data_IF_581303985500
#
_entry.id   IF_581303985500
#
_cell.length_a   1.000
_cell.length_b   1.000
_cell.length_c   1.000
_cell.angle_alpha   90.00
_cell.angle_beta   90.00
_cell.angle_gamma   90.00
#
_symmetry.space_group_name_H-M   'P 1'
#
loop_
_entity.id
_entity.type
_entity.pdbx_description
1 polymer ?
#
# COMPACT_ATOMS: atom_id res chain seq x y z
N UNK A 1 -37.59 -29.78 -7.57
CA UNK A 1 -35.56 -29.52 -7.34
C UNK A 1 -35.55 -28.44 -7.31
N UNK A 2 -35.13 -27.73 -6.33
CA UNK A 2 -34.06 -26.29 -6.32
C UNK A 2 -32.82 -26.76 -6.40
N UNK A 3 -32.29 -25.76 -7.79
CA UNK A 3 -31.11 -25.68 -7.90
C UNK A 3 -30.46 -24.45 -7.20
N UNK A 4 -29.90 -24.81 -5.46
CA UNK A 4 -29.46 -23.38 -4.94
C UNK A 4 -28.01 -23.24 -5.57
N UNK A 5 -27.77 -22.67 -6.29
CA UNK A 5 -26.82 -21.53 -6.91
C UNK A 5 -26.15 -20.91 -6.01
N UNK A 6 -25.31 -21.55 -4.72
CA UNK A 6 -24.52 -20.72 -4.25
C UNK A 6 -23.70 -19.90 -5.00
N UNK A 7 -23.46 -18.67 -5.09
CA UNK A 7 -22.04 -17.72 -5.42
C UNK A 7 -21.46 -17.40 -4.53
N UNK A 8 -20.35 -18.63 -4.71
CA UNK A 8 -19.12 -18.59 -4.05
C UNK A 8 -18.66 -17.13 -3.80
N UNK A 9 -17.98 -16.58 -2.76
CA UNK A 9 -17.65 -15.34 -2.09
C UNK A 9 -16.37 -15.56 -3.07
N UNK A 10 -16.00 -13.83 -3.24
CA UNK A 10 -14.43 -13.74 -3.79
C UNK A 10 -13.68 -13.42 -2.34
N UNK A 11 -13.08 -14.62 -2.47
CA UNK A 11 -11.81 -14.38 -1.50
C UNK A 11 -10.42 -13.25 -1.86
N UNK A 12 -10.97 -11.97 -1.97
CA UNK A 12 -9.81 -10.99 -1.77
C UNK A 12 -9.43 -11.24 -0.15
N UNK A 13 -8.51 -11.85 0.20
CA UNK A 13 -7.93 -11.31 1.72
C UNK A 13 -7.74 -9.73 1.72
N UNK A 14 -8.83 -8.93 1.92
CA UNK A 14 -8.79 -8.03 2.57
C UNK A 14 -8.29 -7.95 3.79
N UNK A 15 -7.58 -7.35 4.39
CA UNK A 15 -7.24 -7.28 5.67
C UNK A 15 -8.29 -6.42 5.88
N UNK A 16 -9.62 -6.87 6.91
CA UNK A 16 -10.88 -6.14 7.08
C UNK A 16 -10.61 -4.27 7.16
N UNK A 17 -9.51 -4.33 8.01
CA UNK A 17 -9.38 -2.78 8.45
C UNK A 17 -8.15 -1.99 7.52
N UNK A 18 -7.77 -2.71 6.21
CA UNK A 18 -6.52 -2.19 5.84
C UNK A 18 -6.92 -1.83 4.09
N UNK A 19 -6.42 -0.88 3.89
CA UNK A 19 -6.63 -0.53 2.34
C UNK A 19 -5.58 -0.07 1.80
N UNK A 20 -4.96 -1.10 0.77
CA UNK A 20 -3.72 -1.43 -0.13
C UNK A 20 -3.84 -0.04 -0.84
N UNK A 21 -2.53 0.91 -0.76
CA UNK A 21 -2.88 2.36 -1.31
C UNK A 21 -1.51 2.11 -2.40
N UNK A 22 -0.38 1.46 -2.33
CA UNK A 22 0.85 0.88 -3.28
C UNK A 22 1.29 -0.37 -3.27
N UNK A 23 1.20 -1.09 -4.20
CA UNK A 23 1.73 -2.16 -4.37
C UNK A 23 2.79 -2.14 -5.73
N UNK A 24 3.91 -2.12 -4.98
CA UNK A 24 4.93 -2.24 -6.15
C UNK A 24 5.80 -3.16 -6.94
N UNK A 25 4.69 -4.12 -6.04
CA UNK A 25 5.18 -6.10 -6.73
C UNK A 25 4.17 -6.39 -8.06
N UNK A 26 3.41 -5.26 -8.07
CA UNK A 26 2.32 -5.17 -9.18
C UNK A 26 3.32 -4.64 -10.78
N UNK A 27 4.60 -3.98 -10.46
CA UNK A 27 4.65 -3.16 -11.42
C UNK A 27 5.45 -4.04 -12.88
N UNK A 28 5.14 -3.93 -13.70
CA UNK A 28 5.17 -4.59 -15.03
C UNK A 28 6.89 -4.41 -15.03
N UNK A 29 8.05 -5.12 -15.97
CA UNK A 29 8.73 -5.43 -15.83
C UNK A 29 9.37 -4.02 -17.15
N UNK A 30 8.55 -3.55 -18.07
CA UNK A 30 8.60 -2.57 -18.79
C UNK A 30 8.80 -1.42 -18.21
N UNK A 31 8.21 -0.95 -17.12
CA UNK A 31 8.02 0.05 -16.27
C UNK A 31 9.53 0.48 -14.97
N UNK A 32 10.35 -0.50 -14.58
CA UNK A 32 11.33 -0.90 -13.90
C UNK A 32 12.23 0.35 -14.78
N UNK A 33 13.01 1.07 -13.34
CA UNK A 33 13.52 2.72 -13.53
C UNK A 33 13.42 3.32 -12.18
N UNK A 34 14.75 4.27 -12.22
CA UNK A 34 15.01 4.93 -11.65
C UNK A 34 14.13 6.32 -11.30
N UNK A 35 13.64 6.67 -10.64
CA UNK A 35 12.13 6.98 -10.36
C UNK A 35 12.84 8.90 -9.50
N UNK A 36 14.46 8.90 -9.15
CA UNK A 36 14.83 9.75 -8.52
C UNK A 36 15.00 9.98 -7.24
N UNK A 37 15.33 11.26 -6.05
CA UNK A 37 15.17 10.86 -4.92
C UNK A 37 14.28 11.47 -4.20
N UNK A 38 13.06 11.95 -5.21
CA UNK A 38 11.57 12.63 -4.60
C UNK A 38 10.70 11.77 -5.80
N UNK A 39 10.03 10.83 -5.18
CA UNK A 39 8.42 10.35 -6.33
C UNK A 39 7.32 10.40 -5.67
N UNK A 40 6.61 11.06 -6.77
CA UNK A 40 4.96 11.06 -6.10
C UNK A 40 3.87 9.99 -6.53
N UNK A 41 3.62 9.51 -5.75
CA UNK A 41 2.44 8.45 -6.51
C UNK A 41 0.69 9.33 -6.41
N UNK A 42 0.31 8.75 -7.18
CA UNK A 42 -1.40 9.29 -7.42
C UNK A 42 -2.11 7.97 -7.23
N UNK A 43 -2.72 7.74 -6.54
CA UNK A 43 -3.61 6.35 -6.06
C UNK A 43 -4.82 6.20 -6.77
N UNK A 44 -5.83 5.57 -8.18
CA UNK A 44 -6.50 5.80 -9.23
C UNK A 44 -7.65 5.24 -8.61
N UNK A 45 -7.67 4.43 -7.08
CA UNK A 45 -8.88 4.32 -6.07
C UNK A 45 -9.32 5.01 -5.46
N UNK A 46 -8.08 6.36 -4.83
CA UNK A 46 -9.03 7.17 -3.83
C UNK A 46 -7.96 8.76 -5.04
N UNK A 47 -8.76 9.15 -6.03
CA UNK A 47 -8.33 9.91 -7.28
C UNK A 47 -7.68 11.40 -5.87
N UNK A 48 -7.65 11.80 -4.81
CA UNK A 48 -7.44 12.92 -4.14
C UNK A 48 -6.12 12.19 -3.51
N UNK A 49 -5.61 11.44 -3.14
CA UNK A 49 -4.94 10.76 -2.59
C UNK A 49 -3.88 10.89 -3.07
N UNK A 50 -2.48 11.24 -2.42
CA UNK A 50 -0.95 11.15 -2.71
C UNK A 50 -0.60 10.89 -2.07
N UNK A 51 0.77 10.09 -2.34
CA UNK A 51 1.84 9.76 -1.53
C UNK A 51 3.23 10.07 -1.81
N UNK A 52 4.24 10.72 -1.20
CA UNK A 52 5.14 11.78 -1.44
C UNK A 52 5.54 10.52 -1.09
N UNK A 53 7.47 9.97 -1.65
CA UNK A 53 8.22 9.31 -1.30
C UNK A 53 9.36 10.36 -1.05
N UNK A 54 10.45 10.42 -0.06
CA UNK A 54 11.72 11.31 -0.43
C UNK A 54 12.80 10.52 0.01
N UNK A 55 14.10 10.79 -0.27
CA UNK A 55 15.46 10.12 0.30
C UNK A 55 16.50 11.00 0.17
N UNK A 56 18.07 10.45 0.85
CA UNK A 56 19.24 11.14 0.33
C UNK A 56 19.17 11.91 -0.91
N UNK A 57 19.46 13.28 -0.66
CA UNK A 57 19.96 13.90 -2.02
C UNK A 57 21.15 13.15 -3.05
N UNK A 58 21.48 12.34 -2.32
CA UNK A 58 22.60 11.61 -3.07
C UNK A 58 22.03 10.05 -3.38
N UNK A 59 21.04 9.94 -3.14
CA UNK A 59 19.96 8.78 -3.68
C UNK A 59 19.10 9.07 -4.60
N UNK A 60 18.87 7.93 -5.32
CA UNK A 60 17.64 7.69 -6.10
C UNK A 60 16.60 6.43 -5.66
N UNK A 61 15.29 6.46 -5.43
CA UNK A 61 14.32 5.07 -6.24
C UNK A 61 14.68 4.45 -7.18
N UNK A 62 14.61 3.29 -6.94
CA UNK A 62 14.77 2.58 -8.05
C UNK A 62 13.20 1.08 -7.98
N UNK A 63 12.56 1.81 -9.09
CA UNK A 63 11.60 0.16 -9.11
C UNK A 63 12.26 -0.85 -9.92
N UNK A 64 11.85 -2.02 -9.01
CA UNK A 64 12.29 -3.16 -9.57
C UNK A 64 10.67 -4.29 -9.54
N UNK A 65 10.41 -4.76 -10.29
CA UNK A 65 8.88 -5.54 -10.95
C UNK A 65 8.74 -6.69 -10.36
N UNK A 66 9.92 -6.92 -9.89
CA UNK A 66 9.96 -8.56 -8.96
C UNK A 66 9.91 -8.54 -7.27
N UNK A 67 10.47 -7.43 -6.77
CA UNK A 67 10.61 -6.98 -5.38
C UNK A 67 10.21 -5.94 -4.71
N UNK A 68 9.94 -4.74 -5.96
CA UNK A 68 9.73 -3.21 -5.44
C UNK A 68 10.18 -2.37 -5.32
N UNK A 69 9.62 -1.48 -4.07
CA UNK A 69 10.75 -0.39 -4.36
C UNK A 69 12.12 -0.33 -3.46
N UNK A 70 12.82 -0.20 -4.30
CA UNK A 70 14.52 0.09 -3.32
C UNK A 70 15.24 1.77 -3.41
N UNK A 71 16.29 1.27 -2.76
CA UNK A 71 17.33 2.76 -2.55
C UNK A 71 18.38 2.92 -3.70
N UNK A 72 18.77 3.50 -4.46
CA UNK A 72 20.00 3.61 -4.99
C UNK A 72 21.08 4.52 -4.83
N UNK A 73 22.22 4.61 -4.06
CA UNK A 73 22.55 5.35 -3.44
C UNK A 73 24.04 5.77 -4.58
N UNK A 74 24.47 6.52 -5.24
CA UNK A 74 25.14 6.82 -6.61
C UNK A 74 26.56 6.70 -6.58
N UNK A 75 26.81 5.97 -5.37
CA UNK A 75 28.45 4.94 -5.44
C UNK A 75 28.37 4.01 -5.46
N UNK A 76 27.58 3.21 -5.14
CA UNK A 76 27.45 1.81 -4.72
C UNK A 76 25.81 1.14 -5.41
N UNK A 77 24.68 1.67 -6.50
CA UNK A 77 23.96 1.32 -7.16
C UNK A 77 24.29 0.84 -8.60
N UNK A 78 24.06 -0.42 -9.11
CA UNK A 78 24.52 -0.89 -10.06
C UNK A 78 23.61 -0.18 -11.40
N UNK A 79 22.76 0.21 -10.76
CA UNK A 79 21.13 0.40 -11.79
C UNK A 79 20.63 -0.72 -12.06
N UNK A 80 20.34 -2.06 -10.96
CA UNK A 80 19.78 -2.98 -11.29
C UNK A 80 18.39 -3.18 -10.66
N UNK A 81 18.34 -4.39 -10.59
CA UNK A 81 17.29 -5.41 -9.95
C UNK A 81 17.85 -5.99 -8.87
N UNK A 82 18.82 -5.58 -8.03
CA UNK A 82 19.78 -5.96 -6.96
C UNK A 82 20.06 -4.83 -6.30
N UNK A 83 19.54 -3.77 -6.73
CA UNK A 83 19.80 -2.20 -5.65
C UNK A 83 18.57 -2.62 -4.88
N UNK A 84 18.71 -3.04 -3.76
CA UNK A 84 17.70 -3.05 -2.56
C UNK A 84 18.15 -1.90 -1.41
N UNK A 85 17.12 -1.59 -0.50
CA UNK A 85 17.34 -0.82 0.80
C UNK A 85 18.33 -1.78 2.12
N UNK A 86 19.36 -0.56 1.94
CA UNK A 86 20.31 -1.04 2.99
C UNK A 86 20.62 -0.38 3.82
N UNK A 87 21.81 -0.76 4.85
CA UNK A 87 22.45 -0.37 6.53
C UNK A 87 22.50 1.32 6.09
N UNK A 88 21.84 1.93 6.81
CA UNK A 88 22.36 3.59 6.84
C UNK A 88 21.57 3.92 5.93
N UNK A 89 20.52 3.35 4.71
CA UNK A 89 19.38 4.25 4.15
C UNK A 89 18.24 4.67 4.79
N UNK A 90 17.47 5.73 4.55
CA UNK A 90 16.33 5.72 4.65
C UNK A 90 15.41 6.59 3.27
N UNK A 91 14.36 6.83 3.47
CA UNK A 91 13.30 7.41 3.40
C UNK A 91 12.19 7.88 3.83
N UNK A 92 11.31 8.85 3.47
CA UNK A 92 10.56 9.83 4.39
C UNK A 92 9.14 9.53 3.33
N UNK A 93 8.06 9.35 4.18
CA UNK A 93 6.68 9.55 3.01
C UNK A 93 5.73 10.39 3.66
N UNK A 94 4.89 10.68 3.15
CA UNK A 94 3.97 11.28 3.07
C UNK A 94 2.41 11.40 2.89
N UNK A 95 1.31 11.81 3.47
CA UNK A 95 -0.05 11.18 2.38
C UNK A 95 -0.45 13.01 2.12
N UNK A 96 -1.00 13.08 1.33
CA UNK A 96 -1.58 14.37 0.91
C UNK A 96 -3.10 13.96 0.27
N UNK A 97 -4.52 14.54 0.56
CA UNK A 97 -5.71 14.65 0.08
C UNK A 97 -5.70 15.76 -0.73
N UNK A 98 -6.20 15.99 -1.57
CA UNK A 98 -5.83 17.05 -2.57
C UNK A 98 -4.13 18.64 -2.22
N UNK A 99 -4.60 19.07 -1.83
CA UNK A 99 -3.17 20.00 -1.10
C UNK A 99 -3.53 19.65 0.19
N UNK A 100 -3.99 19.26 0.90
CA UNK A 100 -4.15 18.99 2.37
C UNK A 100 -3.35 18.00 2.97
N UNK A 101 -2.51 17.94 3.77
CA UNK A 101 -1.34 16.55 4.41
C UNK A 101 -2.02 16.32 5.30
N UNK A 102 -2.71 14.85 5.00
CA UNK A 102 -3.48 13.37 5.72
C UNK A 102 -2.46 12.97 6.44
N UNK A 103 -2.98 12.78 7.75
CA UNK A 103 -1.87 11.84 8.71
C UNK A 103 -3.00 10.20 8.72
N UNK A 104 -2.31 9.42 8.53
CA UNK A 104 -2.80 7.96 8.73
C UNK A 104 -2.70 7.52 10.48
N UNK A 105 -3.45 7.51 11.07
CA UNK A 105 -3.66 6.86 12.40
C UNK A 105 -2.54 5.41 12.80
N UNK A 106 -2.88 4.73 11.31
CA UNK A 106 -2.05 3.75 11.22
C UNK A 106 -1.63 3.02 9.98
N UNK A 107 -0.39 2.72 9.69
CA UNK A 107 0.22 2.33 8.32
C UNK A 107 0.90 0.71 8.61
N UNK A 108 0.52 0.19 7.73
CA UNK A 108 1.00 -0.90 7.41
C UNK A 108 2.25 -1.26 6.44
N UNK A 109 3.79 -1.00 6.08
CA UNK A 109 4.60 -1.32 5.82
C UNK A 109 5.22 -2.89 5.18
N UNK A 110 4.81 -3.13 4.14
CA UNK A 110 5.36 -4.77 4.15
C UNK A 110 6.58 -4.62 2.70
N UNK A 111 7.45 -5.30 3.51
CA UNK A 111 8.94 -5.27 2.93
C UNK A 111 9.16 -6.66 2.27
N UNK A 112 10.27 -6.78 0.98
CA UNK A 112 10.45 -7.89 0.64
C UNK A 112 11.90 -8.32 0.37
N UNK A 113 12.75 -9.07 0.99
CA UNK A 113 14.07 -9.58 1.47
C UNK A 113 14.92 -9.59 -0.26
N UNK A 114 15.70 -8.82 0.08
CA UNK A 114 16.80 -9.62 -1.23
C UNK A 114 17.11 -11.12 -1.58
N UNK A 115 17.35 -11.94 -2.52
CA UNK A 115 17.38 -13.24 -3.31
C UNK A 115 18.30 -13.80 -2.53
N UNK A 116 19.89 -12.66 -1.76
CA UNK A 116 21.01 -13.90 -1.08
C UNK A 116 20.53 -14.20 0.01
N UNK A 117 19.24 -13.74 0.37
CA UNK A 117 18.68 -14.82 1.84
C UNK A 117 17.94 -15.93 1.80
N UNK A 118 18.17 -16.56 0.95
CA UNK A 118 17.20 -18.01 1.06
C UNK A 118 16.00 -17.77 0.61
N UNK A 119 14.63 -16.65 -0.05
CA UNK A 119 13.98 -16.24 -0.28
C UNK A 119 13.44 -15.39 0.05
N UNK A 120 12.31 -14.85 -0.38
CA UNK A 120 11.73 -13.58 -0.23
C UNK A 120 10.49 -13.70 0.79
N UNK A 121 11.47 -13.18 1.67
CA UNK A 121 10.67 -12.81 3.52
C UNK A 121 9.58 -12.18 3.15
N UNK A 122 8.84 -11.89 3.51
CA UNK A 122 7.49 -10.39 3.44
C UNK A 122 7.65 -10.05 5.07
N UNK A 123 8.00 -9.19 5.13
CA UNK A 123 7.86 -8.60 7.18
C UNK A 123 6.99 -7.35 6.84
N UNK A 124 6.55 -7.44 7.96
CA UNK A 124 5.74 -6.22 8.12
C UNK A 124 5.70 -4.68 9.44
N UNK A 125 5.73 -4.38 9.17
CA UNK A 125 5.56 -2.52 10.66
C UNK A 125 4.21 -1.63 9.91
N UNK A 126 3.78 -1.87 11.56
CA UNK A 126 3.17 -1.34 12.06
C UNK A 126 3.03 -0.30 12.74
N UNK A 127 2.76 1.30 12.28
CA UNK A 127 3.78 2.45 12.73
C UNK A 127 2.99 3.27 13.72
N UNK A 128 3.27 3.12 14.61
CA UNK A 128 2.85 4.29 16.05
C UNK A 128 4.17 5.18 16.00
N UNK A 129 4.07 6.62 16.08
CA UNK A 129 5.41 7.57 16.11
C UNK A 129 6.83 7.08 17.41
N UNK A 130 7.66 6.93 16.91
CA UNK A 130 9.18 6.84 17.66
C UNK A 130 9.22 5.34 18.36
N UNK A 131 9.23 4.71 17.37
CA UNK A 131 9.41 3.09 17.61
C UNK A 131 10.34 2.47 16.91
N UNK A 132 10.97 1.86 17.42
CA UNK A 132 11.82 1.14 16.93
C UNK A 132 11.45 -0.52 16.34
N UNK A 133 11.27 -0.97 15.10
CA UNK A 133 10.84 -2.14 14.34
C UNK A 133 11.69 -3.17 14.46
N UNK A 134 11.69 -3.99 14.24
CA UNK A 134 12.22 -5.16 13.99
C UNK A 134 10.91 -6.25 12.90
N UNK A 135 11.85 -5.78 11.35
CA UNK A 135 11.23 -6.16 10.37
C UNK A 135 10.89 -7.61 10.75
N UNK A 136 9.77 -8.47 11.12
CA UNK A 136 9.46 -9.32 10.90
C UNK A 136 9.91 -10.64 9.69
N UNK A 137 10.35 -11.54 10.34
CA UNK A 137 10.89 -12.73 9.28
C UNK A 137 12.27 -12.26 8.46
N UNK A 138 12.76 -10.89 7.95
CA UNK A 138 13.78 -10.71 7.08
C UNK A 138 15.12 -10.64 7.52
N UNK A 139 15.07 -10.84 8.80
CA UNK A 139 16.68 -10.20 9.92
C UNK A 139 16.58 -8.88 9.84
N UNK A 140 15.97 -8.26 9.46
CA UNK A 140 16.33 -6.67 8.80
C UNK A 140 15.50 -5.82 10.05
N UNK A 141 16.29 -4.69 10.42
CA UNK A 141 16.16 -3.73 11.79
C UNK A 141 15.99 -2.24 11.06
N UNK A 142 14.92 -1.34 11.01
CA UNK A 142 14.10 -0.64 10.93
C UNK A 142 13.64 0.65 11.98
N UNK A 143 14.08 1.46 11.96
CA UNK A 143 13.76 2.24 13.03
C UNK A 143 12.98 3.64 12.15
N UNK A 144 11.23 3.62 12.71
CA UNK A 144 10.36 4.68 12.26
C UNK A 144 9.91 5.82 13.25
N UNK A 145 10.38 6.92 12.59
CA UNK A 145 10.04 8.34 13.65
C UNK A 145 8.68 8.77 12.70
N UNK A 146 8.27 9.60 13.63
CA UNK A 146 6.82 10.55 13.21
C UNK A 146 7.75 11.90 12.89
N UNK A 147 7.49 12.64 11.58
CA UNK A 147 8.29 13.32 11.21
C UNK A 147 7.34 14.61 11.03
N UNK A 148 7.57 15.65 11.06
CA UNK A 148 6.93 17.55 10.89
C UNK A 148 5.38 16.91 10.49
N UNK A 149 5.68 16.33 8.82
CA UNK A 149 4.87 16.44 7.50
C UNK A 149 4.66 15.02 7.11
N UNK A 150 4.96 13.48 8.11
CA UNK A 150 4.94 12.13 7.48
C UNK A 150 5.84 11.39 8.67
N UNK A 151 6.35 10.51 7.61
CA UNK A 151 6.90 9.14 8.59
C UNK A 151 8.34 8.69 7.97
N UNK A 152 9.50 8.40 8.71
CA UNK A 152 10.91 8.62 8.06
C UNK A 152 11.46 7.40 8.60
N UNK A 153 11.12 6.12 8.07
CA UNK A 153 12.45 5.28 7.98
C UNK A 153 13.78 4.79 7.77
N UNK A 154 14.49 4.83 8.78
CA UNK A 154 15.81 4.33 8.95
C UNK A 154 16.44 3.26 9.27
N UNK A 155 16.92 2.36 7.73
CA UNK A 155 17.23 1.01 8.23
C UNK A 155 18.92 0.75 9.00
N UNK A 156 18.70 -0.10 9.71
CA UNK A 156 19.70 -0.30 10.23
C UNK A 156 20.39 -1.16 10.39
N UNK A 157 19.76 -2.23 9.69
CA UNK A 157 19.92 -3.54 9.17
C UNK A 157 19.37 -4.42 7.92
N UNK A 158 19.97 -5.20 7.25
CA UNK A 158 19.41 -5.62 5.89
C UNK A 158 19.62 -5.43 4.58
N UNK A 159 19.08 -5.87 3.67
CA UNK A 159 18.87 -5.61 2.25
C UNK A 159 17.62 -6.01 1.79
N UNK A 160 16.49 -4.87 1.44
CA UNK A 160 14.96 -5.14 1.28
C UNK A 160 14.33 -4.26 -0.10
N UNK A 161 13.07 -4.45 0.11
CA UNK A 161 12.21 -3.82 -1.01
C UNK A 161 11.44 -3.38 -0.29
N UNK A 162 10.61 -2.27 -0.73
CA UNK A 162 9.22 -1.66 0.33
C UNK A 162 7.99 -2.39 -1.04
N UNK A 163 7.55 -3.52 -0.56
CA UNK A 163 6.57 -3.78 -1.83
C UNK A 163 5.25 -3.49 -1.50
N UNK A 164 4.93 -3.16 -0.12
CA UNK A 164 3.32 -2.23 -0.67
C UNK A 164 3.24 -1.52 0.47
N UNK A 165 2.44 -0.34 0.61
CA UNK A 165 1.89 0.68 1.92
C UNK A 165 0.68 -0.04 1.90
N UNK A 166 -0.20 0.31 2.98
CA UNK A 166 -1.42 0.09 3.24
C UNK A 166 -1.75 1.23 4.40
N UNK A 167 -2.92 1.81 4.35
CA UNK A 167 -3.38 2.82 5.82
C UNK A 167 -4.62 1.87 6.29
N UNK A 168 -5.06 2.24 7.32
CA UNK A 168 -6.07 1.26 8.40
C UNK A 168 -7.14 2.35 7.89
N UNK A 169 -8.15 1.62 8.03
CA UNK A 169 -9.69 2.04 6.76
C UNK A 169 -10.78 3.09 7.85
N UNK A 170 -9.96 3.18 8.95
CA UNK A 170 -10.96 4.23 9.70
C UNK A 170 -11.10 6.15 8.83
N UNK A 171 -12.31 6.71 9.14
CA UNK A 171 -12.93 6.68 7.36
C UNK A 171 -11.78 7.85 6.77
N UNK A 172 -11.45 7.06 6.46
CA UNK A 172 -11.03 7.82 4.73
C UNK A 172 -12.22 8.96 4.40
N UNK A 173 -11.32 10.01 4.42
CA UNK A 173 -11.89 11.23 4.19
C UNK A 173 -13.08 10.98 2.79
N UNK A 174 -15.11 11.29 3.38
CA UNK A 174 -15.13 10.15 1.92
C UNK A 174 -15.36 9.93 0.62
N UNK A 175 -14.98 9.15 0.03
CA UNK A 175 -14.93 8.98 -1.10
C UNK A 175 -16.17 8.96 -1.62
N UNK A 176 -16.73 9.64 -2.61
CA UNK A 176 -18.23 9.78 -2.74
C UNK A 176 -18.70 8.22 -2.61
N UNK A 177 -20.08 8.44 -1.68
CA UNK A 177 -20.84 7.63 -1.22
C UNK A 177 -21.07 5.98 -1.96
N UNK A 178 -19.81 5.42 -2.08
CA UNK A 178 -20.89 3.66 -2.63
C UNK A 178 -22.08 3.42 -1.21
N UNK A 179 -23.07 2.88 -2.25
CA UNK A 179 -24.38 2.84 -1.27
C UNK A 179 -23.89 1.80 -0.54
N UNK A 180 -24.21 1.42 0.69
CA UNK A 180 -23.66 0.58 0.87
C UNK A 180 -24.57 -0.82 0.79
N UNK A 181 -24.08 -2.28 1.09
CA UNK A 181 -24.76 -3.84 0.45
C UNK A 181 -26.16 -3.66 1.01
N UNK A 182 -26.62 -2.98 2.34
CA UNK A 182 -27.51 -2.65 3.04
C UNK A 182 -28.88 -2.18 2.02
N UNK A 183 -28.47 -1.04 1.93
CA UNK A 183 -29.43 -0.25 0.89
C UNK A 183 -29.60 -1.02 -0.48
N UNK A 184 -28.45 -1.53 -1.35
CA UNK A 184 -28.40 -1.91 -2.71
C UNK A 184 -29.59 -2.95 -2.19
N UNK A 185 -29.63 -4.09 -1.44
CA UNK A 185 -30.51 -5.21 -0.64
C UNK A 185 -32.09 -4.43 -0.43
N UNK A 186 -32.07 -3.03 0.02
CA UNK A 186 -33.57 -2.28 0.47
C UNK A 186 -34.05 -1.89 -1.41
N UNK A 187 -33.27 -1.45 -1.99
CA UNK A 187 -33.63 -1.02 -3.24
C UNK A 187 -34.16 -1.99 -4.06
N UNK A 188 -33.50 -2.93 -4.28
CA UNK A 188 -33.63 -4.40 -5.09
C UNK A 188 -35.20 -4.99 -4.57
N UNK A 189 -35.53 -5.19 -3.27
CA UNK A 189 -36.59 -5.73 -2.49
C UNK A 189 -37.79 -4.60 -2.77
N UNK A 190 -37.43 -3.13 -2.86
CA UNK A 190 -38.72 -2.18 -3.16
C UNK A 190 -39.06 -2.52 -4.59
N UNK A 191 -37.86 -2.42 -5.40
CA UNK A 191 -38.61 -2.53 -7.08
C UNK A 191 -39.15 -3.99 -7.72
N UNK A 192 -38.52 -5.23 -6.38
CA UNK A 192 -39.18 -6.49 -6.65
C UNK A 192 -40.62 -6.10 -6.18
N UNK A 193 -40.90 -5.50 -4.70
CA UNK A 193 -42.26 -5.37 -4.42
C UNK A 193 -43.15 -4.81 -5.49
N UNK A 194 -42.85 -3.70 -6.07
CA UNK A 194 -43.43 -2.65 -7.07
C UNK A 194 -43.75 -3.38 -8.29
N UNK A 195 -42.94 -4.42 -8.68
CA UNK A 195 -42.54 -5.10 -9.95
C UNK A 195 -43.78 -6.41 -9.62
N UNK A 196 -43.95 -7.31 -8.16
CA UNK A 196 -45.46 -7.58 -8.52
C UNK A 196 -46.72 -7.33 -7.60
N UNK A 197 -46.62 -5.94 -7.22
CA UNK A 197 -47.75 -5.05 -7.07
C UNK A 197 -48.76 -4.98 -8.36
N UNK A 198 -47.87 -4.45 -9.40
CA UNK A 198 -48.20 -4.29 -10.71
C UNK A 198 -48.92 -5.31 -11.81
N UNK A 199 -48.21 -6.96 -11.42
CA UNK A 199 -49.02 -7.69 -12.04
C UNK A 199 -50.45 -8.48 -11.17
N UNK A 200 -50.45 -7.71 -10.06
CA UNK A 200 -52.02 -7.52 -9.53
C UNK A 200 -52.83 -6.46 -9.47
N UNK A 201 -53.50 -6.42 -11.27
CA UNK A 201 -54.67 -5.61 -11.49
C UNK A 201 -55.53 -6.57 -12.26
N UNK A 202 -56.15 -6.62 -12.55
CA UNK A 202 -57.23 -7.95 -12.84
C UNK A 202 -56.76 -8.48 -14.23
#
# INVERSE_FOLDING_TARGET
MPTLLVFTLFTNAAFAQYVKILDFSDTDKADEKALGNEYVFSNDLIKVLTVTFKTSPQSTFWLDSDSGLGICTSSNCKNNPDDGITEGEWFEFSFSVGNFPFFADDILLVFTGHETYNGIEAGEIRVSTGQIFQISNVNSTAKITGAKNGYRVDFLSGDMYLESLWIFDNPLPPTESIPEPSNLMLFITALGIMSRVRRRKP
#
